data_IF_291088239559
#
_entry.id   IF_291088239559
#
_cell.length_a   1.000
_cell.length_b   1.000
_cell.length_c   1.000
_cell.angle_alpha   90.00
_cell.angle_beta   90.00
_cell.angle_gamma   90.00
#
_symmetry.space_group_name_H-M   'P 1'
#
loop_
_entity.id
_entity.type
_entity.pdbx_description
1 polymer ?
#
# COMPACT_ATOMS: atom_id res chain seq x y z
N UNK A 1 -5.61 -25.94 -10.84
CA UNK A 1 -5.19 -24.50 -12.01
C UNK A 1 -4.85 -23.86 -10.87
N UNK A 2 -3.20 -23.48 -10.15
CA UNK A 2 -2.54 -22.69 -9.45
C UNK A 2 -2.58 -21.64 -10.03
N UNK A 3 -2.70 -20.62 -8.98
CA UNK A 3 -2.09 -19.21 -8.70
C UNK A 3 -1.22 -18.81 -9.19
N UNK A 4 -0.73 -18.14 -10.38
CA UNK A 4 0.54 -17.29 -10.39
C UNK A 4 0.92 -16.24 -9.26
N UNK A 5 0.32 -16.28 -7.97
CA UNK A 5 0.56 -15.39 -7.21
C UNK A 5 1.55 -15.43 -6.24
N UNK A 6 2.45 -16.57 -6.14
CA UNK A 6 3.76 -17.28 -5.10
C UNK A 6 5.05 -16.78 -6.06
N UNK A 7 4.67 -16.19 -7.48
CA UNK A 7 6.24 -16.29 -8.32
C UNK A 7 7.06 -15.17 -7.77
N UNK A 8 6.63 -13.93 -7.03
CA UNK A 8 7.12 -12.61 -7.18
C UNK A 8 8.43 -11.96 -6.23
N UNK A 9 8.42 -13.61 -5.36
CA UNK A 9 9.69 -12.72 -4.23
C UNK A 9 10.94 -13.20 -4.80
N UNK A 10 11.33 -13.59 -5.55
CA UNK A 10 12.84 -13.34 -6.54
C UNK A 10 13.47 -12.08 -6.66
N UNK A 11 13.78 -11.61 -5.77
CA UNK A 11 14.48 -10.32 -5.59
C UNK A 11 16.08 -10.12 -5.17
N UNK A 12 16.67 -11.09 -5.70
CA UNK A 12 17.90 -11.12 -5.23
C UNK A 12 18.64 -10.11 -5.76
N UNK A 13 18.57 -9.16 -4.77
CA UNK A 13 20.06 -7.82 -5.15
C UNK A 13 21.16 -8.92 -4.17
N UNK A 14 22.14 -9.16 -5.63
CA UNK A 14 23.24 -9.65 -4.82
C UNK A 14 24.21 -8.46 -4.34
N UNK A 15 24.08 -8.23 -3.45
CA UNK A 15 25.21 -7.28 -2.93
C UNK A 15 26.34 -8.63 -3.04
N UNK A 16 27.11 -7.58 -3.42
CA UNK A 16 29.05 -8.52 -3.40
C UNK A 16 29.70 -8.78 -2.35
N UNK A 17 28.79 -8.51 -1.09
CA UNK A 17 29.22 -8.80 -0.09
C UNK A 17 29.24 -9.66 0.64
N UNK A 18 29.80 -10.53 1.49
CA UNK A 18 29.44 -11.83 2.43
C UNK A 18 28.46 -11.53 2.85
N UNK A 19 27.27 -12.15 3.02
CA UNK A 19 26.18 -12.41 4.24
C UNK A 19 26.54 -12.23 5.80
N UNK A 20 26.32 -11.29 6.51
CA UNK A 20 26.77 -10.98 7.20
C UNK A 20 26.06 -12.33 8.53
N UNK A 21 26.56 -13.06 9.82
CA UNK A 21 26.26 -14.42 10.17
C UNK A 21 24.61 -13.72 10.62
N UNK A 22 24.71 -12.25 10.91
CA UNK A 22 23.37 -11.72 11.72
C UNK A 22 22.11 -12.04 10.14
N UNK A 23 22.54 -12.03 9.33
CA UNK A 23 21.69 -11.83 7.98
C UNK A 23 20.82 -13.46 7.91
N UNK A 24 22.15 -14.56 8.40
CA UNK A 24 21.63 -15.97 7.97
C UNK A 24 20.48 -16.14 9.26
N UNK A 25 20.66 -15.43 10.17
CA UNK A 25 20.11 -15.98 11.19
C UNK A 25 18.49 -15.54 11.62
N UNK A 26 18.34 -13.79 10.81
CA UNK A 26 17.57 -13.75 10.57
C UNK A 26 16.57 -13.85 9.44
N UNK A 27 16.88 -14.52 8.51
CA UNK A 27 16.39 -15.40 6.90
C UNK A 27 16.10 -16.77 7.36
N UNK A 28 16.75 -17.27 8.53
CA UNK A 28 16.44 -18.55 9.01
C UNK A 28 15.22 -18.33 9.87
N UNK A 29 14.88 -17.70 10.95
CA UNK A 29 13.79 -17.11 11.39
C UNK A 29 12.55 -16.64 10.61
N UNK A 30 12.96 -15.87 9.72
CA UNK A 30 11.68 -15.46 8.73
C UNK A 30 10.89 -17.01 7.83
N UNK A 31 12.08 -17.76 6.87
CA UNK A 31 11.27 -18.50 6.93
C UNK A 31 10.82 -19.70 7.74
N UNK A 32 11.27 -19.95 8.78
CA UNK A 32 10.66 -20.47 10.14
C UNK A 32 9.15 -19.84 9.99
N UNK A 33 9.47 -19.08 10.44
CA UNK A 33 8.30 -18.46 10.72
C UNK A 33 6.91 -18.80 9.77
N UNK A 34 7.44 -18.12 8.59
CA UNK A 34 6.18 -18.46 7.27
C UNK A 34 6.17 -19.71 6.36
N UNK A 35 6.85 -20.69 7.33
CA UNK A 35 6.08 -22.23 7.35
C UNK A 35 5.30 -22.79 8.69
N UNK A 36 5.04 -21.82 9.16
CA UNK A 36 3.78 -22.27 10.17
C UNK A 36 3.03 -21.58 10.05
N UNK A 37 2.38 -20.29 9.22
CA UNK A 37 1.59 -19.44 8.86
C UNK A 37 -0.07 -20.50 8.85
N UNK A 38 -0.13 -21.41 8.24
CA UNK A 38 -1.29 -22.54 7.86
C UNK A 38 -1.13 -23.05 8.95
N UNK A 39 -0.34 -24.00 10.14
CA UNK A 39 -0.32 -24.81 10.97
C UNK A 39 -0.28 -24.45 12.54
N UNK A 40 0.34 -23.21 12.91
CA UNK A 40 0.36 -22.49 13.63
C UNK A 40 0.58 -20.67 13.68
N UNK A 41 -0.57 -20.16 13.22
CA UNK A 41 -0.66 -19.00 12.87
C UNK A 41 -0.41 -17.84 14.04
N UNK A 42 -0.30 -18.70 15.86
CA UNK A 42 -0.05 -17.75 16.85
C UNK A 42 1.51 -17.88 16.98
N UNK A 43 1.91 -18.94 16.41
CA UNK A 43 3.66 -19.40 16.53
C UNK A 43 4.37 -18.12 15.28
N UNK A 44 3.55 -18.07 14.00
CA UNK A 44 4.25 -17.41 12.80
C UNK A 44 4.21 -15.87 13.04
N UNK A 45 3.25 -15.37 13.96
CA UNK A 45 3.37 -13.84 14.20
C UNK A 45 4.23 -13.91 15.33
N UNK A 46 4.66 -14.34 16.48
CA UNK A 46 5.30 -14.39 16.94
C UNK A 46 7.04 -14.40 16.60
N UNK A 47 7.40 -15.71 15.41
CA UNK A 47 7.82 -15.63 14.47
C UNK A 47 8.48 -14.60 13.82
N UNK A 48 7.60 -13.97 13.13
CA UNK A 48 7.78 -12.68 12.55
C UNK A 48 8.14 -11.57 13.09
N UNK A 49 7.48 -11.31 14.59
CA UNK A 49 7.81 -10.49 15.43
C UNK A 49 9.35 -10.51 16.19
N UNK A 50 9.80 -11.63 16.06
CA UNK A 50 11.71 -11.79 16.41
C UNK A 50 11.64 -11.61 15.20
N UNK A 51 12.10 -11.82 14.02
CA UNK A 51 12.71 -11.16 12.82
C UNK A 51 13.01 -9.96 12.76
N UNK A 52 11.45 -8.99 12.77
CA UNK A 52 11.34 -7.47 12.88
C UNK A 52 12.43 -6.76 14.56
N UNK A 53 12.63 -7.55 15.76
CA UNK A 53 13.43 -7.24 16.81
C UNK A 53 15.01 -7.82 16.21
N UNK A 54 15.05 -8.56 15.39
CA UNK A 54 16.52 -9.08 15.36
C UNK A 54 16.98 -7.87 14.00
N UNK A 55 16.39 -7.50 13.53
CA UNK A 55 16.70 -6.36 13.04
C UNK A 55 16.63 -5.23 12.94
N UNK A 56 17.61 -4.21 13.87
CA UNK A 56 17.33 -3.04 14.83
C UNK A 56 17.80 -2.03 14.17
N UNK A 57 18.23 -2.05 12.88
CA UNK A 57 18.34 -0.87 12.02
C UNK A 57 16.93 -1.43 10.67
N UNK A 58 16.06 -0.68 10.49
CA UNK A 58 15.35 -1.39 9.45
C UNK A 58 15.48 -1.64 8.25
N UNK A 59 15.27 -3.02 7.24
CA UNK A 59 15.93 -2.86 6.37
C UNK A 59 14.68 -4.20 5.93
N UNK A 60 15.01 -5.12 5.06
CA UNK A 60 14.12 -5.67 3.81
C UNK A 60 13.54 -6.98 4.76
N UNK A 61 14.28 -7.54 5.58
CA UNK A 61 13.45 -8.63 6.80
C UNK A 61 12.59 -8.24 7.24
N UNK A 62 12.50 -7.27 7.79
CA UNK A 62 11.41 -6.92 9.05
C UNK A 62 10.57 -6.22 8.16
N UNK A 63 10.54 -5.52 7.28
CA UNK A 63 9.60 -5.24 5.71
C UNK A 63 8.78 -6.54 5.41
N UNK A 64 9.91 -7.93 4.99
CA UNK A 64 8.83 -8.59 4.80
C UNK A 64 8.05 -9.81 5.75
N UNK A 65 8.22 -9.43 6.93
CA UNK A 65 8.06 -10.23 8.12
C UNK A 65 6.88 -9.43 8.54
N UNK A 66 6.96 -7.81 8.60
CA UNK A 66 6.03 -7.15 8.32
C UNK A 66 4.46 -7.26 7.78
N UNK A 67 4.94 -7.17 6.29
CA UNK A 67 4.04 -7.72 5.17
C UNK A 67 3.11 -8.93 5.36
N UNK A 68 3.61 -10.27 6.14
CA UNK A 68 3.44 -11.40 6.27
C UNK A 68 2.61 -11.33 7.47
N UNK A 69 2.65 -10.16 8.55
CA UNK A 69 2.44 -10.29 9.74
C UNK A 69 0.74 -9.69 9.44
N UNK A 70 0.81 -8.59 8.34
CA UNK A 70 -0.74 -8.10 7.94
C UNK A 70 -1.63 -8.68 7.60
N UNK A 71 -0.74 -9.62 5.92
CA UNK A 71 -2.36 -10.48 5.85
C UNK A 71 -2.58 -11.52 7.00
N UNK A 72 -1.65 -11.94 8.17
CA UNK A 72 -2.31 -13.04 8.62
C UNK A 72 -3.28 -12.79 9.31
N UNK A 73 -2.70 -11.41 10.05
CA UNK A 73 -3.84 -10.68 10.97
C UNK A 73 -5.14 -10.41 10.54
N UNK A 74 -4.92 -9.75 9.26
CA UNK A 74 -6.35 -9.54 8.14
C UNK A 74 -7.04 -11.05 7.95
N UNK A 75 -6.12 -12.14 7.84
CA UNK A 75 -7.30 -13.52 7.58
C UNK A 75 -7.64 -13.37 9.05
N UNK A 76 -7.05 -13.63 10.34
CA UNK A 76 -7.51 -13.87 12.01
C UNK A 76 -8.68 -12.70 12.05
N UNK A 77 -8.98 -12.17 11.22
CA UNK A 77 -10.09 -11.15 11.77
C UNK A 77 -9.58 -10.25 12.90
N UNK A 78 -8.46 -10.10 13.02
CA UNK A 78 -7.45 -8.88 14.30
C UNK A 78 -7.58 -7.86 13.67
N UNK A 79 -8.52 -6.69 13.08
CA UNK A 79 -8.42 -5.75 12.53
C UNK A 79 -7.44 -4.43 13.02
N UNK A 80 -7.19 -4.54 14.26
CA UNK A 80 -7.23 -3.28 14.93
C UNK A 80 -5.59 -3.77 14.60
N UNK A 81 -5.30 -4.76 15.58
CA UNK A 81 -3.26 -5.31 15.11
C UNK A 81 -2.86 -5.41 13.17
N UNK A 82 -4.06 -5.72 13.22
CA UNK A 82 -3.41 -5.61 11.33
C UNK A 82 -3.14 -3.91 10.84
N UNK A 83 -3.95 -3.33 11.77
CA UNK A 83 -4.06 -1.12 11.01
C UNK A 83 -2.63 -1.16 12.12
N UNK A 84 -1.99 -1.61 13.08
CA UNK A 84 -0.57 -1.34 13.89
C UNK A 84 0.51 -1.81 13.39
N UNK A 85 0.16 -3.04 12.54
CA UNK A 85 1.35 -3.63 12.06
C UNK A 85 1.56 -3.22 10.60
N UNK A 86 0.88 -2.77 10.02
CA UNK A 86 0.58 -1.36 8.46
C UNK A 86 1.23 -0.63 8.84
N UNK A 87 0.55 0.33 9.92
CA UNK A 87 1.82 1.73 10.11
C UNK A 87 2.75 1.46 10.52
N UNK A 88 3.44 -0.08 11.38
CA UNK A 88 4.74 -0.19 11.46
C UNK A 88 5.48 -0.29 10.11
N UNK A 89 5.20 -1.37 9.16
CA UNK A 89 5.53 -1.59 8.21
C UNK A 89 5.90 -0.17 7.42
N UNK A 90 4.83 0.75 7.11
CA UNK A 90 4.66 2.29 6.14
C UNK A 90 5.89 2.51 6.74
N UNK A 91 6.54 2.63 8.21
CA UNK A 91 7.88 3.63 8.44
C UNK A 91 9.22 2.67 8.20
N UNK A 92 8.96 2.32 7.08
CA UNK A 92 9.94 1.69 6.49
C UNK A 92 10.36 2.03 4.78
N UNK A 93 9.14 2.68 4.19
CA UNK A 93 8.82 3.06 3.43
C UNK A 93 9.88 4.55 2.90
N UNK A 94 10.39 5.21 4.00
CA UNK A 94 10.93 6.00 4.03
C UNK A 94 12.61 6.09 3.76
N UNK A 95 12.89 4.85 4.18
CA UNK A 95 14.35 4.74 4.51
C UNK A 95 15.00 3.01 4.25
N UNK A 96 14.06 2.32 4.22
CA UNK A 96 14.73 0.58 3.97
C UNK A 96 14.30 0.24 3.05
N UNK A 97 13.88 0.70 1.88
CA UNK A 97 12.95 -0.12 0.79
C UNK A 97 12.91 0.69 -0.59
N UNK A 98 13.37 0.33 -1.36
CA UNK A 98 12.85 1.16 -2.56
C UNK A 98 11.71 1.59 -2.73
N UNK A 99 11.39 2.53 -3.44
CA UNK A 99 10.39 3.27 -3.92
C UNK A 99 9.78 2.43 -4.69
N UNK A 100 9.88 2.12 -5.84
CA UNK A 100 9.33 0.96 -6.69
C UNK A 100 8.93 -0.50 -5.79
N UNK A 101 9.37 -0.86 -5.03
CA UNK A 101 9.19 -2.10 -3.81
C UNK A 101 8.22 -1.88 -2.89
N UNK A 102 8.19 -0.58 -2.96
CA UNK A 102 7.49 -0.30 -1.70
C UNK A 102 5.76 0.20 -2.31
N UNK A 103 5.77 0.97 -3.65
CA UNK A 103 4.92 0.83 -4.37
C UNK A 103 4.35 -0.53 -4.67
N UNK A 104 4.66 -1.65 -4.93
CA UNK A 104 4.05 -2.83 -5.22
C UNK A 104 3.83 -3.70 -4.18
N UNK A 105 4.24 -3.14 -2.58
CA UNK A 105 4.01 -3.78 -1.47
C UNK A 105 2.59 -3.16 -1.11
N UNK A 106 2.31 -1.84 -1.11
CA UNK A 106 1.70 -1.12 -0.93
C UNK A 106 -0.09 -1.55 -1.76
N UNK A 107 0.39 -1.17 -3.24
CA UNK A 107 -0.78 -2.13 -4.00
C UNK A 107 -1.17 -3.56 -3.70
N UNK A 108 -0.41 -4.58 -3.30
CA UNK A 108 -0.56 -5.85 -2.82
C UNK A 108 -1.61 -6.02 -1.59
N UNK A 109 -1.02 -5.08 -1.30
CA UNK A 109 -1.88 -5.29 0.53
C UNK A 109 -3.33 -4.34 0.25
N UNK A 110 -3.07 -3.33 -0.97
CA UNK A 110 -4.62 -2.54 -1.19
C UNK A 110 -5.59 -3.55 -1.54
N UNK A 111 -4.95 -4.47 -2.35
CA UNK A 111 -5.63 -5.37 -3.61
C UNK A 111 -6.32 -6.36 -2.76
N UNK A 112 -5.26 -7.19 -2.00
CA UNK A 112 -5.57 -8.24 -0.76
C UNK A 112 -6.83 -8.26 -0.02
N UNK A 113 -6.87 -6.28 0.49
CA UNK A 113 -7.84 -5.88 1.43
C UNK A 113 -9.00 -5.73 0.50
N UNK A 114 -9.23 -4.62 -0.51
CA UNK A 114 -10.35 -4.55 -0.90
C UNK A 114 -10.81 -5.21 -1.60
N UNK A 115 -10.20 -6.66 -2.02
CA UNK A 115 -10.52 -7.53 -2.84
C UNK A 115 -11.77 -8.56 -1.96
N UNK A 116 -11.91 -8.42 -0.25
CA UNK A 116 -12.64 -9.14 0.57
C UNK A 116 -13.35 -7.87 1.81
N UNK A 117 -12.91 -6.45 1.17
CA UNK A 117 -13.39 -5.21 2.11
C UNK A 117 -14.94 -4.90 1.97
N UNK A 118 -15.71 -4.97 0.92
CA UNK A 118 -17.14 -4.65 0.60
C UNK A 118 -17.72 -4.73 1.78
N UNK A 119 -17.25 -6.02 3.12
CA UNK A 119 -18.07 -5.65 4.08
C UNK A 119 -17.03 -5.02 5.09
N UNK A 120 -16.31 -4.42 4.85
CA UNK A 120 -15.31 -3.59 6.08
C UNK A 120 -15.30 -2.28 5.27
N UNK A 121 -16.18 -1.49 5.15
CA UNK A 121 -15.37 0.42 5.09
C UNK A 121 -15.00 1.07 5.71
N UNK A 122 -15.22 0.92 6.46
CA UNK A 122 -14.28 1.85 7.94
C UNK A 122 -12.39 1.45 7.87
N UNK A 123 -12.88 0.22 7.89
CA UNK A 123 -10.82 -0.19 7.66
C UNK A 123 -10.64 -0.29 6.37
N UNK A 124 -11.16 0.21 5.21
CA UNK A 124 -10.65 -0.13 3.96
C UNK A 124 -10.19 1.92 3.82
N UNK A 125 -11.33 2.67 4.30
CA UNK A 125 -11.06 3.80 4.52
C UNK A 125 -10.04 4.50 5.52
N UNK A 126 -9.73 3.82 6.66
CA UNK A 126 -8.40 4.24 7.49
C UNK A 126 -7.06 3.15 6.79
N UNK A 127 -7.28 2.04 5.94
CA UNK A 127 -6.39 1.93 5.13
C UNK A 127 -5.75 2.49 4.27
N UNK A 128 -6.54 3.59 3.70
CA UNK A 128 -6.04 4.65 2.65
C UNK A 128 -5.57 6.13 2.98
N UNK A 129 -6.49 6.57 4.04
CA UNK A 129 -6.12 7.37 5.01
C UNK A 129 -4.48 7.56 5.33
N UNK A 130 -4.13 6.36 6.13
CA UNK A 130 -2.92 5.69 6.63
C UNK A 130 -2.15 5.68 5.60
N UNK A 131 -2.09 5.43 4.39
CA UNK A 131 -1.15 5.24 3.37
C UNK A 131 -1.20 6.66 2.75
N UNK A 132 -2.11 7.23 2.96
CA UNK A 132 -1.82 8.15 2.04
C UNK A 132 -0.94 9.57 2.70
N UNK A 133 -1.31 10.01 4.07
CA UNK A 133 -0.04 10.40 4.87
C UNK A 133 1.61 9.97 5.29
N UNK A 134 1.32 8.67 4.89
CA UNK A 134 2.82 7.81 5.03
C UNK A 134 3.30 8.17 3.50
N UNK A 135 2.67 8.29 2.37
CA UNK A 135 3.23 8.67 0.68
C UNK A 135 3.42 10.01 1.08
N UNK A 136 2.96 11.13 1.34
CA UNK A 136 2.46 12.60 1.57
C UNK A 136 4.39 12.82 2.16
N UNK A 137 4.67 12.39 3.42
CA UNK A 137 5.65 12.25 4.43
C UNK A 137 6.70 11.41 3.06
N UNK A 138 6.67 10.50 2.65
CA UNK A 138 7.39 10.03 2.05
C UNK A 138 7.69 10.57 0.26
N UNK A 139 7.19 11.83 0.05
CA UNK A 139 6.97 12.81 -0.97
C UNK A 139 7.22 12.08 -2.20
N UNK A 140 6.19 11.00 -2.29
CA UNK A 140 5.80 9.98 -3.14
C UNK A 140 4.71 10.29 -3.71
N UNK A 141 4.60 11.90 -4.89
CA UNK A 141 3.50 12.32 -5.51
C UNK A 141 2.81 11.26 -6.33
N UNK A 142 3.36 10.74 -7.62
CA UNK A 142 3.07 9.62 -8.23
C UNK A 142 2.03 8.61 -7.70
N UNK A 143 2.49 7.80 -6.68
CA UNK A 143 1.82 6.83 -5.65
C UNK A 143 0.68 7.58 -5.16
N UNK A 144 0.97 8.42 -3.89
CA UNK A 144 0.08 9.67 -4.08
C UNK A 144 -0.97 9.65 -4.67
N UNK A 145 -0.75 10.11 -5.55
CA UNK A 145 -2.26 10.97 -6.59
C UNK A 145 -2.81 9.43 -6.82
N UNK A 146 -2.38 7.95 -7.20
CA UNK A 146 -2.97 7.14 -7.86
C UNK A 146 -3.74 6.56 -6.62
N UNK A 147 -3.04 6.24 -5.46
CA UNK A 147 -3.73 6.01 -4.07
C UNK A 147 -5.26 6.98 -3.82
N UNK A 148 -5.27 8.52 -3.95
CA UNK A 148 -6.33 8.90 -4.03
C UNK A 148 -7.30 8.88 -5.27
N UNK A 149 -7.09 8.64 -6.51
CA UNK A 149 -7.81 8.13 -7.13
C UNK A 149 -8.75 6.97 -7.36
N UNK A 150 -7.66 5.69 -6.44
CA UNK A 150 -8.49 4.62 -5.86
C UNK A 150 -9.82 5.11 -4.96
N UNK A 151 -9.14 6.06 -3.91
CA UNK A 151 -9.82 6.32 -2.92
C UNK A 151 -11.37 7.16 -3.41
N UNK A 152 -11.47 8.07 -4.64
CA UNK A 152 -12.09 8.87 -5.12
C UNK A 152 -13.01 7.81 -5.75
N UNK A 153 -12.94 6.54 -6.21
CA UNK A 153 -13.64 5.76 -6.97
C UNK A 153 -14.39 4.58 -6.00
N UNK A 154 -13.58 4.01 -4.98
CA UNK A 154 -14.41 3.58 -3.42
C UNK A 154 -15.86 4.74 -3.53
N UNK A 155 -15.42 6.01 -2.91
CA UNK A 155 -16.41 6.91 -2.51
C UNK A 155 -17.85 7.30 -3.38
N UNK A 156 -16.83 7.05 -5.07
CA UNK A 156 -17.98 6.89 -6.06
C UNK A 156 -18.97 5.71 -5.82
N UNK A 157 -18.31 4.57 -5.78
CA UNK A 157 -19.29 3.28 -6.09
C UNK A 157 -20.09 3.42 -4.62
N UNK A 158 -19.81 3.37 -3.19
CA UNK A 158 -20.32 3.76 -2.54
C UNK A 158 -21.47 5.09 -2.44
N UNK A 159 -21.88 6.17 -3.08
CA UNK A 159 -22.45 6.97 -3.48
C UNK A 159 -22.20 8.20 -2.53
N UNK A 160 -21.34 8.25 -1.85
CA UNK A 160 -20.54 9.14 -0.77
C UNK A 160 -19.86 10.26 -1.58
N UNK A 161 -20.74 10.92 -2.69
CA UNK A 161 -20.27 11.82 -3.40
C UNK A 161 -19.64 13.23 -2.52
N UNK A 162 -20.25 13.91 -1.41
CA UNK A 162 -19.46 14.84 -0.75
C UNK A 162 -17.94 14.47 0.21
N UNK A 163 -17.80 13.41 0.38
CA UNK A 163 -16.62 12.99 0.48
C UNK A 163 -15.34 12.37 -0.70
N UNK A 164 -16.36 12.19 -2.16
CA UNK A 164 -15.59 12.22 -2.93
C UNK A 164 -15.03 13.72 -3.14
N UNK A 165 -16.25 14.68 -3.31
CA UNK A 165 -15.65 15.60 -3.67
C UNK A 165 -14.28 16.67 -2.85
N UNK A 166 -14.87 16.19 -2.16
CA UNK A 166 -13.28 16.65 -0.96
C UNK A 166 -12.09 16.07 -1.13
N UNK A 167 -11.87 15.12 -1.62
CA UNK A 167 -10.55 14.34 -1.92
C UNK A 167 -10.35 14.98 -3.42
N UNK A 168 -11.05 15.16 -4.13
CA UNK A 168 -10.77 14.85 -5.61
C UNK A 168 -10.61 16.65 -5.67
N UNK A 169 -11.01 17.77 -4.43
CA UNK A 169 -10.96 19.02 -4.95
C UNK A 169 -9.26 18.94 -4.08
N UNK A 170 -9.04 18.18 -3.10
CA UNK A 170 -7.83 18.66 -2.12
C UNK A 170 -6.93 17.84 -3.00
N UNK A 171 -6.39 17.15 -4.20
CA UNK A 171 -5.91 16.64 -5.47
C UNK A 171 -5.86 17.23 -6.23
N UNK A 172 -6.87 17.64 -6.85
CA UNK A 172 -6.74 18.64 -8.15
C UNK A 172 -5.75 20.09 -7.70
N UNK A 173 -6.22 20.99 -6.44
CA UNK A 173 -5.88 21.71 -6.01
C UNK A 173 -4.11 21.78 -5.95
N UNK A 174 -3.44 20.38 -5.30
CA UNK A 174 -2.24 20.36 -5.03
C UNK A 174 -1.10 19.73 -6.89
N UNK A 175 -2.10 19.20 -7.37
CA UNK A 175 -1.84 18.98 -8.78
C UNK A 175 -1.81 20.36 -9.72
N UNK A 176 -2.46 21.86 -9.42
CA UNK A 176 -2.35 22.29 -10.48
C UNK A 176 -1.30 23.27 -9.67
N UNK A 177 -0.89 23.46 -8.47
CA UNK A 177 0.12 24.28 -8.03
C UNK A 177 1.58 23.14 -7.90
N UNK A 178 1.39 21.98 -8.85
CA UNK A 178 2.44 21.24 -8.76
C UNK A 178 3.11 20.91 -10.18
N UNK A 179 1.89 20.88 -11.00
CA UNK A 179 2.21 21.03 -12.19
C UNK A 179 1.40 21.94 -12.81
N UNK A 180 1.60 22.90 -13.08
CA UNK A 180 0.77 24.35 -13.25
C UNK A 180 0.84 24.20 -15.22
N UNK A 181 1.38 23.18 -15.54
CA UNK A 181 1.48 22.96 -17.54
C UNK A 181 0.64 21.86 -17.93
N UNK A 182 0.31 21.01 -17.00
CA UNK A 182 -0.39 19.78 -17.36
C UNK A 182 -1.88 19.65 -17.35
N UNK A 183 -2.45 20.43 -16.58
CA UNK A 183 -3.96 20.29 -15.89
C UNK A 183 -4.38 22.00 -16.95
N UNK A 184 -3.48 22.63 -17.50
CA UNK A 184 -3.90 23.54 -18.34
C UNK A 184 -4.64 22.84 -19.68
N UNK A 185 -4.04 21.89 -19.92
CA UNK A 185 -4.37 21.10 -20.73
C UNK A 185 -5.36 20.11 -20.94
N UNK A 186 -5.16 19.66 -20.09
CA UNK A 186 -6.43 18.44 -19.95
C UNK A 186 -8.04 19.28 -19.15
N UNK A 187 -7.67 20.41 -18.43
CA UNK A 187 -8.79 20.85 -17.74
C UNK A 187 -9.45 21.56 -19.26
N UNK A 188 -8.54 21.82 -20.01
CA UNK A 188 -9.00 23.08 -20.97
C UNK A 188 -9.82 21.78 -22.42
N UNK A 189 -9.13 20.47 -22.40
CA UNK A 189 -9.64 19.45 -23.24
C UNK A 189 -10.81 19.00 -23.14
N UNK A 190 -11.36 19.11 -21.68
CA UNK A 190 -12.77 18.82 -20.53
C UNK A 190 -13.33 20.08 -20.86
N UNK A 191 -13.32 20.89 -20.80
CA UNK A 191 -13.81 21.65 -20.43
C UNK A 191 -14.80 22.20 -22.02
N UNK A 192 -13.69 21.41 -23.27
CA UNK A 192 -14.45 21.94 -24.77
C UNK A 192 -15.33 20.48 -24.81
N UNK A 193 -15.08 19.54 -24.31
CA UNK A 193 -15.99 18.40 -24.24
C UNK A 193 -17.52 18.59 -23.76
N UNK A 194 -17.08 19.60 -22.44
CA UNK A 194 -18.78 19.92 -21.91
C UNK A 194 -19.52 20.99 -22.56
N UNK A 195 -18.86 21.67 -23.91
CA UNK A 195 -19.23 22.82 -23.85
C UNK A 195 -19.96 22.35 -25.21
N UNK A 196 -19.13 21.24 -26.32
CA UNK A 196 -19.70 20.97 -27.52
C UNK A 196 -21.19 20.29 -27.83
N UNK A 197 -21.59 19.96 -26.54
CA UNK A 197 -23.32 19.24 -26.54
C UNK A 197 -24.07 19.87 -26.49
N UNK A 198 -24.10 21.10 -26.32
CA UNK A 198 -25.51 22.54 -25.86
C UNK A 198 -25.41 23.22 -26.68
N UNK A 199 -25.20 23.40 -28.11
CA UNK A 199 -25.71 24.21 -29.20
C UNK A 199 -25.78 22.89 -30.18
N UNK A 200 -27.01 22.64 -30.64
CA UNK A 200 -27.38 21.86 -32.00
C UNK A 200 -28.76 20.62 -31.51
N UNK A 201 -29.45 20.83 -30.98
CA UNK A 201 -31.17 20.58 -31.80
C UNK A 201 -32.08 21.01 -31.18
N UNK A 202 -32.54 22.19 -31.98
CA UNK A 202 -33.82 22.84 -31.41
C UNK A 202 -34.95 22.24 -33.12
#
# INVERSE_FOLDING_TARGET
MGSDADMEDYGFEYSDDEPEEQDVDIENQYYNSKGMVETDPEGALAGFDAVVRMEPEKAEWGFKALKQTVKLYYKLGKYKEMMDAYREMLTYIKSAVTRNYSEKCINNIMDFVSGSASQHFNLLQEFYQTTLKALEEAKNERLWFKTNLKLCKIWFDMGEYGRMSKVLRYVLVITDYLLPSFLSLYAFNSHILLLTDTEGAA
#
